data_IF_454426745921
#
_entry.id   IF_454426745921
#
_cell.length_a   1.000
_cell.length_b   1.000
_cell.length_c   1.000
_cell.angle_alpha   90.00
_cell.angle_beta   90.00
_cell.angle_gamma   90.00
#
_symmetry.space_group_name_H-M   'P 1'
#
loop_
_entity.id
_entity.type
_entity.pdbx_description
1 polymer ?
#
# COMPACT_ATOMS: atom_id res chain seq x y z
N UNK A 1 -4.37 8.51 26.18
CA UNK A 1 -4.96 9.48 24.90
C UNK A 1 -3.13 10.16 24.60
N UNK A 2 -2.77 9.91 23.86
CA UNK A 2 -1.64 10.65 23.67
C UNK A 2 -2.07 11.74 22.24
N UNK A 3 -1.66 13.17 22.35
CA UNK A 3 -2.31 14.08 22.06
C UNK A 3 -1.78 14.27 20.74
N UNK A 4 -1.76 14.01 19.91
CA UNK A 4 -1.32 14.34 18.01
C UNK A 4 -1.95 13.75 17.41
N UNK A 5 -3.20 14.55 17.66
CA UNK A 5 -4.14 14.18 16.32
C UNK A 5 -4.13 15.33 14.83
N UNK A 6 -3.30 15.15 13.82
CA UNK A 6 -2.94 16.04 12.45
C UNK A 6 -4.07 15.41 12.05
N UNK A 7 -4.19 16.57 10.90
CA UNK A 7 -5.19 16.68 9.88
C UNK A 7 -4.34 15.92 8.91
N UNK A 8 -5.34 15.00 7.93
CA UNK A 8 -4.23 14.66 6.75
C UNK A 8 -4.81 15.36 6.17
N UNK A 9 -3.90 15.36 5.06
CA UNK A 9 -3.63 16.79 3.87
C UNK A 9 -2.93 16.12 2.45
N UNK A 10 -4.14 16.39 1.69
CA UNK A 10 -3.99 15.51 0.40
C UNK A 10 -2.18 16.73 -0.20
N UNK A 11 -1.19 16.14 -0.34
CA UNK A 11 -0.07 16.78 -1.63
C UNK A 11 -0.44 17.01 -2.84
N UNK A 12 0.19 17.53 -3.60
CA UNK A 12 -0.04 17.47 -4.51
C UNK A 12 1.58 16.97 -5.26
N UNK A 13 1.62 16.20 -5.65
CA UNK A 13 2.90 15.47 -6.51
C UNK A 13 3.39 15.49 -7.76
N UNK A 14 4.14 15.44 -8.13
CA UNK A 14 4.98 15.15 -9.22
C UNK A 14 6.12 14.19 -9.73
N UNK A 15 6.55 13.58 -10.35
CA UNK A 15 7.50 12.37 -11.09
C UNK A 15 7.85 12.20 -12.48
N UNK A 16 9.05 12.63 -12.45
CA UNK A 16 10.28 12.61 -13.44
C UNK A 16 10.77 11.28 -13.59
N UNK A 17 9.70 10.62 -14.74
CA UNK A 17 10.73 9.26 -14.58
C UNK A 17 12.06 9.26 -15.87
N UNK A 18 11.56 10.20 -16.51
CA UNK A 18 12.66 10.13 -18.12
C UNK A 18 14.29 9.88 -18.27
N UNK A 19 14.62 9.91 -16.72
CA UNK A 19 15.72 9.53 -16.60
C UNK A 19 15.84 7.73 -15.55
N UNK A 20 15.42 7.52 -15.30
CA UNK A 20 14.62 6.75 -14.03
C UNK A 20 15.50 5.47 -14.79
N UNK A 21 16.12 4.38 -14.27
CA UNK A 21 16.62 2.95 -14.69
C UNK A 21 15.56 1.95 -14.62
N UNK A 22 14.91 1.07 -15.18
CA UNK A 22 14.11 -0.30 -14.62
C UNK A 22 14.96 -0.72 -13.42
N UNK A 23 16.37 -0.65 -13.12
CA UNK A 23 16.78 -1.60 -12.08
C UNK A 23 17.41 0.05 -11.25
N UNK A 24 16.48 0.43 -10.54
CA UNK A 24 16.84 1.70 -9.51
C UNK A 24 17.15 1.70 -8.67
N UNK A 25 17.59 0.53 -8.02
CA UNK A 25 18.70 -0.16 -7.20
C UNK A 25 19.92 -0.38 -8.33
N UNK A 26 21.20 0.03 -8.55
CA UNK A 26 22.23 -0.10 -9.12
C UNK A 26 22.70 -1.34 -8.69
N UNK A 27 22.80 -2.25 -9.83
CA UNK A 27 23.04 -3.39 -9.18
C UNK A 27 22.29 -4.78 -8.65
N UNK A 28 20.93 -4.24 -8.77
CA UNK A 28 20.51 -5.12 -7.35
C UNK A 28 18.80 -5.22 -8.65
N UNK A 29 18.94 -6.25 -9.97
CA UNK A 29 17.85 -6.16 -10.18
C UNK A 29 16.58 -6.92 -9.54
N UNK A 30 16.47 -7.75 -8.84
CA UNK A 30 16.00 -8.49 -8.53
C UNK A 30 15.18 -7.91 -7.26
N UNK A 31 15.58 -6.78 -6.56
CA UNK A 31 15.24 -6.44 -5.43
C UNK A 31 14.46 -4.91 -6.24
N UNK A 32 15.17 -4.51 -7.33
CA UNK A 32 14.27 -3.48 -7.98
C UNK A 32 12.59 -3.70 -8.01
N UNK A 33 12.74 -5.38 -8.81
CA UNK A 33 11.53 -5.81 -9.49
C UNK A 33 10.84 -5.92 -7.95
N UNK A 34 11.64 -6.54 -7.08
CA UNK A 34 10.20 -6.56 -5.54
C UNK A 34 9.61 -5.65 -5.54
N UNK A 35 10.04 -4.34 -5.59
CA UNK A 35 9.80 -2.99 -4.92
C UNK A 35 8.72 -2.58 -6.47
N UNK A 36 9.34 -2.58 -7.56
CA UNK A 36 8.19 -2.52 -8.39
C UNK A 36 6.84 -2.73 -8.67
N UNK A 37 6.65 -4.32 -8.45
CA UNK A 37 5.73 -4.62 -8.06
C UNK A 37 4.47 -3.59 -7.47
N UNK A 38 4.89 -2.93 -6.60
CA UNK A 38 3.62 -2.04 -5.87
C UNK A 38 3.18 -0.88 -6.66
N UNK A 39 3.39 -0.50 -7.81
CA UNK A 39 3.07 0.13 -8.88
C UNK A 39 2.32 -0.43 -9.91
N UNK A 40 2.19 -1.97 -9.61
CA UNK A 40 0.97 -2.38 -10.77
C UNK A 40 -0.04 -3.34 -9.31
N UNK A 41 0.62 -3.05 -8.18
CA UNK A 41 -0.37 -3.55 -7.24
C UNK A 41 -1.53 -2.63 -6.52
N UNK A 42 -0.84 -1.74 -6.12
CA UNK A 42 -1.62 -0.75 -5.63
C UNK A 42 -3.07 0.03 -6.40
N UNK A 43 -2.65 0.79 -7.41
CA UNK A 43 -3.50 1.42 -8.05
C UNK A 43 -5.02 0.67 -8.02
N UNK A 44 -5.75 -0.42 -8.51
CA UNK A 44 -6.70 -0.53 -8.41
C UNK A 44 -7.11 -1.06 -7.06
N UNK A 45 -6.25 -1.26 -5.72
CA UNK A 45 -7.18 -1.48 -4.38
C UNK A 45 -7.22 0.53 -3.88
N UNK A 46 -6.27 0.88 -3.83
CA UNK A 46 -6.36 2.14 -3.69
C UNK A 46 -7.76 3.25 -4.46
N UNK A 47 -8.00 2.84 -5.13
CA UNK A 47 -9.71 3.52 -6.05
C UNK A 47 -10.48 2.90 -5.71
N UNK A 48 -10.30 1.59 -5.06
CA UNK A 48 -11.48 0.43 -4.15
C UNK A 48 -11.58 1.09 -3.11
N UNK A 49 -10.66 1.34 -2.21
CA UNK A 49 -10.91 2.09 -0.87
C UNK A 49 -11.35 3.28 -1.09
N UNK A 50 -11.11 4.11 -1.99
CA UNK A 50 -11.53 5.46 -2.31
C UNK A 50 -13.04 4.99 -2.08
N UNK A 51 -13.83 4.39 -3.12
CA UNK A 51 -15.01 3.65 -3.46
C UNK A 51 -16.21 3.18 -2.19
N UNK A 52 -15.71 1.94 -1.85
CA UNK A 52 -15.57 1.32 -0.58
C UNK A 52 -16.16 2.73 1.17
N UNK A 53 -14.61 3.69 0.88
CA UNK A 53 -15.04 4.59 2.43
C UNK A 53 -15.75 6.15 2.12
N UNK A 54 -16.48 5.84 0.52
CA UNK A 54 -17.37 6.87 0.42
C UNK A 54 -18.64 6.41 0.53
N UNK A 55 -18.44 4.74 0.46
CA UNK A 55 -19.99 4.31 1.13
C UNK A 55 -20.17 4.03 2.74
N UNK A 56 -18.86 3.97 3.42
CA UNK A 56 -19.14 4.45 5.06
C UNK A 56 -18.95 5.07 5.30
N UNK A 57 -18.95 6.08 4.46
CA UNK A 57 -19.23 8.50 5.29
C UNK A 57 -20.64 7.94 5.93
N UNK A 58 -21.70 8.04 4.92
CA UNK A 58 -22.81 8.00 5.58
C UNK A 58 -23.01 7.27 7.21
N UNK A 59 -22.19 6.24 7.70
CA UNK A 59 -22.81 5.70 9.42
C UNK A 59 -21.61 6.47 9.94
N UNK A 60 -20.50 7.62 9.23
CA UNK A 60 -19.41 7.84 10.43
C UNK A 60 -20.47 9.30 11.19
N UNK A 61 -20.86 9.48 11.79
CA UNK A 61 -21.25 10.38 12.77
C UNK A 61 -20.22 11.29 13.63
N UNK A 62 -19.23 10.59 13.75
CA UNK A 62 -18.15 11.88 14.38
C UNK A 62 -17.52 12.79 13.53
N UNK A 63 -17.44 14.18 13.53
CA UNK A 63 -16.71 14.94 12.39
C UNK A 63 -15.75 14.66 12.16
N UNK A 64 -14.67 14.30 13.56
CA UNK A 64 -13.51 13.92 13.29
C UNK A 64 -12.85 12.74 12.10
N UNK A 65 -13.42 11.84 12.54
CA UNK A 65 -12.91 10.45 11.88
C UNK A 65 -13.53 10.71 10.90
N UNK A 66 -15.07 11.75 10.03
CA UNK A 66 -15.41 11.66 8.78
C UNK A 66 -14.40 12.56 7.68
N UNK A 67 -13.52 13.67 8.92
CA UNK A 67 -12.72 14.36 7.98
C UNK A 67 -11.67 13.50 8.19
N UNK A 68 -10.73 12.44 8.74
CA UNK A 68 -9.79 11.88 8.50
C UNK A 68 -10.05 10.89 7.61
N UNK A 69 -11.27 10.53 7.79
CA UNK A 69 -11.88 9.27 6.34
C UNK A 69 -11.96 9.54 5.29
N UNK A 70 -12.09 11.40 4.77
CA UNK A 70 -12.48 12.13 3.73
C UNK A 70 -10.54 12.69 3.34
N UNK A 71 -9.92 12.78 4.42
CA UNK A 71 -8.00 13.10 4.39
C UNK A 71 -7.52 11.63 3.39
N UNK A 72 -7.92 10.75 4.38
CA UNK A 72 -7.42 9.17 3.23
C UNK A 72 -7.66 9.07 2.35
N UNK A 73 -9.06 9.21 1.53
CA UNK A 73 -9.45 9.36 0.59
C UNK A 73 -8.67 10.33 -0.64
N UNK A 74 -8.92 11.03 0.03
CA UNK A 74 -7.88 12.33 -0.90
C UNK A 74 -6.17 11.77 -1.40
N UNK A 75 -5.97 11.38 -0.26
CA UNK A 75 -4.63 10.94 -0.41
C UNK A 75 -4.49 9.64 -1.49
N UNK A 76 -5.12 8.48 -1.07
CA UNK A 76 -5.14 7.65 -1.77
C UNK A 76 -5.44 7.45 -3.51
N UNK A 77 -6.65 8.41 -3.29
CA UNK A 77 -6.52 9.02 -5.14
C UNK A 77 -5.52 9.53 -5.52
N UNK A 78 -4.54 10.33 -5.32
CA UNK A 78 -2.94 10.97 -5.45
C UNK A 78 -2.52 9.73 -5.51
N UNK A 79 -2.24 8.80 -4.60
CA UNK A 79 -1.39 7.33 -4.74
C UNK A 79 -1.60 6.85 -6.04
N UNK A 80 -3.06 6.33 -6.03
CA UNK A 80 -3.10 5.44 -7.25
C UNK A 80 -2.99 5.87 -8.58
N UNK A 81 -2.98 8.12 -8.72
CA UNK A 81 -2.89 8.31 -9.62
C UNK A 81 -0.81 8.25 -10.17
N UNK A 82 -0.14 8.17 -8.75
CA UNK A 82 1.30 8.50 -9.24
C UNK A 82 1.50 7.05 -9.64
N UNK A 83 0.96 5.98 -8.74
CA UNK A 83 1.62 5.10 -9.05
C UNK A 83 0.89 4.41 -10.64
N UNK A 84 0.00 4.40 -10.82
CA UNK A 84 -0.62 4.11 -12.58
C UNK A 84 0.66 4.81 -13.71
N UNK A 85 0.45 6.52 -13.18
CA UNK A 85 1.80 7.06 -14.04
C UNK A 85 2.93 6.40 -13.92
N UNK A 86 3.24 5.72 -13.08
CA UNK A 86 4.79 5.28 -13.19
C UNK A 86 4.74 3.32 -13.42
N UNK A 87 3.56 2.95 -13.85
CA UNK A 87 3.09 1.98 -14.47
C UNK A 87 3.50 2.93 -15.95
N UNK A 88 2.42 3.32 -15.75
CA UNK A 88 2.39 3.66 -17.84
C UNK A 88 3.37 5.25 -18.21
N UNK A 89 4.54 5.57 -17.98
CA UNK A 89 5.23 6.75 -18.18
C UNK A 89 6.66 5.96 -17.62
N UNK A 90 6.72 4.73 -16.91
CA UNK A 90 8.04 4.08 -16.68
C UNK A 90 8.24 2.93 -16.97
N UNK A 91 7.68 1.84 -16.64
CA UNK A 91 7.91 0.37 -16.77
C UNK A 91 7.17 0.28 -18.32
N UNK A 92 5.87 0.70 -18.86
CA UNK A 92 6.07 0.97 -20.37
C UNK A 92 7.51 1.06 -21.33
N UNK A 93 7.53 2.48 -20.71
CA UNK A 93 8.85 2.87 -21.44
C UNK A 93 9.83 1.80 -21.07
N UNK A 94 10.29 1.36 -20.38
CA UNK A 94 11.25 -0.12 -20.32
C UNK A 94 11.03 -0.99 -20.81
N UNK A 95 9.65 -1.28 -21.84
CA UNK A 95 9.10 -2.63 -22.54
C UNK A 95 8.62 -3.73 -21.42
N UNK A 96 7.95 -3.27 -20.13
CA UNK A 96 7.45 -4.10 -19.36
C UNK A 96 5.75 -4.26 -19.63
N UNK A 97 5.47 -5.14 -19.81
CA UNK A 97 3.64 -5.19 -20.38
C UNK A 97 3.62 -5.60 -18.72
N UNK A 98 2.71 -5.02 -18.17
CA UNK A 98 2.08 -4.94 -16.75
C UNK A 98 0.63 -5.58 -17.01
N UNK A 99 -0.34 -6.01 -18.17
CA UNK A 99 -1.61 -5.64 -18.46
C UNK A 99 -1.72 -7.34 -18.07
N UNK A 100 -1.56 -7.99 -17.10
CA UNK A 100 -1.92 -9.50 -17.18
C UNK A 100 -1.73 -9.48 -15.99
N UNK A 101 -0.47 -8.32 -14.82
CA UNK A 101 -1.40 -8.41 -13.48
C UNK A 101 -2.15 -7.60 -13.20
N UNK A 102 -1.82 -6.19 -14.09
CA UNK A 102 -3.37 -5.54 -13.79
C UNK A 102 -4.52 -5.99 -13.49
N UNK A 103 -5.02 -7.04 -15.05
CA UNK A 103 -6.30 -7.25 -15.14
C UNK A 103 -6.22 -8.68 -13.90
N UNK A 104 -5.10 -8.86 -13.34
CA UNK A 104 -5.60 -9.70 -11.78
C UNK A 104 -5.70 -9.00 -10.70
N UNK A 105 -5.20 -7.76 -10.61
CA UNK A 105 -5.99 -6.68 -9.73
C UNK A 105 -7.16 -6.29 -9.79
N UNK A 106 -7.61 -5.72 -10.83
CA UNK A 106 -8.99 -5.64 -11.61
C UNK A 106 -9.78 -6.83 -10.97
N UNK A 107 -9.61 -7.97 -11.15
CA UNK A 107 -10.42 -8.88 -11.25
C UNK A 107 -10.52 -9.31 -9.67
N UNK A 108 -9.59 -8.87 -8.74
CA UNK A 108 -9.50 -9.47 -7.28
C UNK A 108 -10.20 -8.01 -6.66
N UNK A 109 -10.42 -7.02 -7.12
CA UNK A 109 -11.27 -5.60 -6.17
C UNK A 109 -12.59 -5.54 -7.02
N UNK A 110 -12.77 -5.70 -8.52
CA UNK A 110 -13.91 -5.35 -9.63
C UNK A 110 -14.90 -7.06 -9.31
N UNK A 111 -14.20 -8.10 -8.84
CA UNK A 111 -15.26 -8.77 -8.70
C UNK A 111 -15.57 -9.67 -7.75
N UNK A 112 -13.93 -10.28 -6.51
CA UNK A 112 -14.38 -10.67 -5.55
C UNK A 112 -14.44 -9.77 -4.60
N UNK A 113 -13.79 -8.41 -4.37
CA UNK A 113 -14.24 -7.58 -3.32
C UNK A 113 -15.54 -6.52 -3.66
N UNK A 114 -16.25 -6.78 -4.57
CA UNK A 114 -17.35 -5.90 -5.31
C UNK A 114 -18.20 -5.98 -4.59
N UNK A 115 -19.44 -5.08 -4.28
CA UNK A 115 -20.77 -4.86 -3.53
C UNK A 115 -21.45 -6.37 -3.61
N UNK A 116 -21.22 -6.94 -5.02
CA UNK A 116 -21.72 -7.93 -5.46
C UNK A 116 -21.16 -9.19 -6.11
N UNK A 117 -19.83 -9.64 -4.85
CA UNK A 117 -18.99 -10.42 -5.22
C UNK A 117 -19.52 -11.49 -6.52
N UNK A 118 -18.87 -11.75 -7.48
CA UNK A 118 -18.99 -12.97 -8.26
C UNK A 118 -20.16 -12.97 -8.90
N UNK A 119 -21.19 -11.55 -9.00
CA UNK A 119 -22.22 -11.19 -9.32
C UNK A 119 -23.30 -11.96 -8.29
N UNK A 120 -22.90 -12.30 -7.04
CA UNK A 120 -24.20 -12.71 -6.11
C UNK A 120 -24.49 -11.38 -5.32
N UNK A 121 -25.79 -11.59 -5.51
CA UNK A 121 -26.46 -9.91 -4.47
C UNK A 121 -26.65 -10.49 -2.97
N UNK A 122 -26.10 -11.31 -2.51
CA UNK A 122 -26.33 -12.21 -1.36
C UNK A 122 -25.72 -10.87 -0.40
N UNK A 123 -25.29 -9.77 -0.38
CA UNK A 123 -24.71 -9.11 0.79
C UNK A 123 -25.49 -7.79 0.45
N UNK A 124 -26.45 -7.40 -0.55
CA UNK A 124 -26.90 -6.33 -1.34
C UNK A 124 -28.39 -6.56 -0.92
N UNK A 125 -29.07 -7.69 -0.78
CA UNK A 125 -30.32 -8.28 -0.21
C UNK A 125 -31.19 -6.94 0.90
N UNK A 126 -30.61 -6.67 1.92
CA UNK A 126 -30.99 -5.94 2.70
C UNK A 126 -30.12 -4.93 3.43
N UNK A 127 -30.37 -3.99 4.07
CA UNK A 127 -29.57 -2.28 4.78
C UNK A 127 -28.64 -3.24 5.69
N UNK A 128 -29.18 -4.25 6.29
CA UNK A 128 -27.94 -4.67 7.45
C UNK A 128 -27.20 -5.45 6.62
N UNK A 129 -27.37 -6.52 5.98
CA UNK A 129 -26.38 -7.34 5.25
C UNK A 129 -24.98 -6.48 4.41
N UNK A 130 -25.86 -5.34 4.02
CA UNK A 130 -24.93 -4.18 3.14
C UNK A 130 -24.20 -3.43 4.10
N UNK A 131 -24.76 -3.12 5.19
CA UNK A 131 -23.83 -2.22 6.52
C UNK A 131 -22.64 -3.44 6.66
N UNK A 132 -23.30 -4.52 7.36
CA UNK A 132 -22.32 -5.19 7.41
C UNK A 132 -20.83 -6.01 6.69
N UNK A 133 -21.32 -5.92 5.22
CA UNK A 133 -20.36 -6.18 4.14
C UNK A 133 -19.45 -5.18 4.13
N UNK A 134 -19.69 -3.91 4.10
CA UNK A 134 -19.00 -2.68 4.29
C UNK A 134 -17.71 -3.01 5.45
N UNK A 135 -18.14 -3.33 6.54
CA UNK A 135 -17.57 -3.55 7.99
C UNK A 135 -16.58 -4.64 7.76
N UNK A 136 -17.10 -5.33 7.23
CA UNK A 136 -15.91 -6.87 6.38
C UNK A 136 -15.30 -5.88 5.63
N UNK A 137 -15.42 -5.44 4.73
CA UNK A 137 -14.35 -4.76 3.69
C UNK A 137 -13.57 -3.73 4.55
N UNK A 138 -14.09 -3.29 5.24
CA UNK A 138 -13.15 -2.21 5.65
C UNK A 138 -12.12 -2.93 6.61
N UNK A 139 -12.54 -3.97 7.02
CA UNK A 139 -11.33 -4.69 8.17
C UNK A 139 -10.37 -5.25 7.15
N UNK A 140 -11.24 -5.67 5.81
CA UNK A 140 -10.06 -6.07 4.80
C UNK A 140 -8.86 -4.60 4.40
N UNK A 141 -9.58 -3.41 4.28
CA UNK A 141 -8.45 -2.30 4.38
C UNK A 141 -7.40 -2.31 5.28
N UNK A 142 -8.34 -2.21 6.77
CA UNK A 142 -7.57 -2.44 7.84
C UNK A 142 -6.22 -3.02 7.83
N UNK A 143 -6.49 -4.45 7.24
CA UNK A 143 -5.51 -5.64 7.31
C UNK A 143 -4.16 -5.11 6.25
N UNK A 144 -4.69 -4.45 4.87
CA UNK A 144 -3.78 -4.14 4.04
C UNK A 144 -3.03 -2.92 4.44
N UNK A 145 -3.76 -1.75 4.99
CA UNK A 145 -2.75 -0.65 5.53
C UNK A 145 -2.14 -0.76 6.87
N UNK A 146 -2.42 -2.11 7.58
CA UNK A 146 -1.77 -2.18 8.73
C UNK A 146 0.27 -2.69 7.51
N UNK A 147 -0.17 -3.49 6.91
CA UNK A 147 1.02 -4.17 6.11
C UNK A 147 1.92 -3.21 5.07
N UNK A 148 0.92 -1.95 4.32
CA UNK A 148 1.57 -0.98 3.70
C UNK A 148 2.57 -0.16 4.63
N UNK A 149 1.58 -0.08 6.28
CA UNK A 149 2.30 1.07 7.12
C UNK A 149 3.75 0.35 7.83
N UNK A 150 4.04 -0.77 7.75
CA UNK A 150 5.09 -1.42 7.50
C UNK A 150 5.92 -1.64 6.84
N UNK A 151 5.67 -1.81 5.62
CA UNK A 151 6.41 -1.45 4.62
C UNK A 151 6.88 0.13 4.69
N UNK A 152 5.84 1.03 4.47
CA UNK A 152 6.10 2.55 4.29
C UNK A 152 7.34 3.11 5.65
N UNK A 153 6.66 2.45 6.93
CA UNK A 153 8.26 2.98 7.97
C UNK A 153 9.54 2.15 7.35
N UNK A 154 9.21 1.14 6.63
CA UNK A 154 10.76 0.70 6.61
C UNK A 154 11.55 0.97 5.16
N UNK A 155 10.59 1.57 4.38
CA UNK A 155 11.29 2.64 2.95
C UNK A 155 11.70 3.72 3.79
N UNK A 156 11.32 4.21 4.79
CA UNK A 156 11.65 5.70 5.63
C UNK A 156 13.46 5.58 5.72
N UNK A 157 13.12 4.57 7.13
CA UNK A 157 14.34 4.08 7.66
C UNK A 157 15.15 3.54 6.71
N UNK A 158 15.28 2.79 5.69
CA UNK A 158 16.00 2.29 4.65
C UNK A 158 17.48 2.42 4.07
N UNK A 159 18.47 3.09 5.14
CA UNK A 159 19.50 3.63 4.63
C UNK A 159 20.76 3.03 3.61
N UNK A 160 20.15 1.92 3.63
CA UNK A 160 20.62 0.30 2.37
C UNK A 160 20.10 1.32 1.11
N UNK A 161 18.96 1.47 0.96
CA UNK A 161 18.23 2.15 -0.48
C UNK A 161 19.47 3.52 -1.07
N UNK A 162 19.53 4.25 -0.01
CA UNK A 162 20.08 5.69 -0.08
C UNK A 162 21.77 4.86 -0.68
N UNK A 163 22.83 4.58 0.58
CA UNK A 163 23.74 3.37 0.33
C UNK A 163 23.87 3.40 -1.25
N UNK A 164 22.77 2.54 -1.68
CA UNK A 164 22.83 2.06 -2.89
C UNK A 164 22.90 2.79 -4.03
N UNK A 165 22.96 3.81 -3.46
CA UNK A 165 22.74 4.98 -4.76
C UNK A 165 21.96 4.65 -5.84
N UNK A 166 20.36 4.44 -4.97
CA UNK A 166 19.05 4.42 -5.59
C UNK A 166 18.49 5.58 -6.56
N UNK A 167 17.95 5.41 -7.63
CA UNK A 167 17.22 6.18 -8.14
C UNK A 167 16.45 7.52 -7.24
N UNK A 168 16.83 8.94 -7.09
CA UNK A 168 15.82 9.66 -6.58
C UNK A 168 14.58 9.90 -6.49
N UNK A 169 13.96 9.77 -7.67
CA UNK A 169 12.58 9.42 -8.02
C UNK A 169 11.89 8.52 -7.27
N UNK A 170 12.20 7.68 -8.11
CA UNK A 170 11.24 6.32 -7.54
C UNK A 170 11.35 6.06 -6.04
N UNK A 171 12.90 6.32 -4.81
CA UNK A 171 12.60 6.63 -3.88
C UNK A 171 11.96 7.43 -3.20
N UNK A 172 11.61 8.54 -4.05
CA UNK A 172 10.89 9.75 -3.19
C UNK A 172 9.43 9.27 -3.10
N UNK A 173 8.96 8.24 -4.28
CA UNK A 173 7.91 7.96 -4.52
C UNK A 173 6.92 6.95 -3.50
N UNK A 174 8.23 6.25 -3.24
CA UNK A 174 8.15 4.86 -2.41
C UNK A 174 8.16 5.55 -0.87
N UNK A 175 8.67 6.29 0.02
CA UNK A 175 8.82 6.89 0.70
C UNK A 175 7.87 8.57 0.69
N UNK A 176 7.37 8.95 0.09
CA UNK A 176 6.06 9.74 -0.26
C UNK A 176 4.89 9.18 0.30
N UNK A 177 4.63 7.47 -0.37
CA UNK A 177 3.39 7.02 -0.51
C UNK A 177 3.43 6.11 1.40
N UNK A 178 4.85 6.04 1.64
CA UNK A 178 4.93 5.41 2.67
C UNK A 178 4.71 5.73 3.93
N UNK A 179 4.98 7.32 3.64
CA UNK A 179 4.57 8.31 4.97
C UNK A 179 3.10 8.90 5.11
N UNK A 180 2.33 8.81 3.69
CA UNK A 180 1.22 9.04 4.00
C UNK A 180 0.65 7.22 4.27
N UNK A 181 0.89 6.29 4.10
CA UNK A 181 0.37 5.09 4.81
C UNK A 181 0.45 5.03 6.40
N UNK A 182 1.88 5.52 6.69
CA UNK A 182 1.94 5.75 8.00
C UNK A 182 1.02 6.19 8.78
N UNK A 183 0.33 7.86 8.37
CA UNK A 183 -0.95 8.36 8.72
C UNK A 183 -2.31 7.46 8.65
N UNK A 184 -2.19 6.96 7.41
CA UNK A 184 -3.35 6.08 6.96
C UNK A 184 -3.73 4.47 8.52
N UNK A 185 -2.80 4.21 9.13
CA UNK A 185 -2.71 2.64 9.52
C UNK A 185 -3.89 3.06 10.71
N UNK A 186 -3.92 4.20 11.08
CA UNK A 186 -5.00 4.79 12.78
C UNK A 186 -6.64 4.69 11.63
N UNK A 187 -6.48 5.56 10.67
CA UNK A 187 -7.48 5.90 10.25
C UNK A 187 -8.54 4.77 9.56
N UNK A 188 -8.04 3.59 8.95
CA UNK A 188 -8.36 2.21 8.33
C UNK A 188 -8.82 1.51 9.43
N UNK A 189 -8.06 1.14 10.52
CA UNK A 189 -8.53 0.10 11.96
C UNK A 189 -9.85 1.32 12.55
N UNK A 190 -9.51 2.62 12.88
CA UNK A 190 -10.73 3.09 13.75
C UNK A 190 -11.99 3.17 12.43
N UNK A 191 -11.96 3.42 12.00
CA UNK A 191 -13.03 3.19 10.69
C UNK A 191 -13.36 2.09 10.85
N UNK A 192 -12.99 1.13 10.96
CA UNK A 192 -13.29 -0.71 10.76
C UNK A 192 -13.96 -0.88 12.11
N UNK A 193 -13.70 -0.30 13.53
CA UNK A 193 -13.89 -0.59 14.97
C UNK A 193 -15.20 0.59 14.74
N UNK A 194 -15.28 1.51 14.59
CA UNK A 194 -16.61 2.51 14.73
C UNK A 194 -17.70 1.92 13.77
N UNK A 195 -17.54 0.95 12.73
CA UNK A 195 -18.86 0.25 11.84
C UNK A 195 -18.99 -0.97 12.47
N UNK A 196 -18.54 -1.37 13.97
CA UNK A 196 -19.17 -2.41 14.73
C UNK A 196 -17.50 -3.77 14.39
N UNK A 197 -16.81 -3.03 13.66
CA UNK A 197 -15.62 -4.26 13.63
C UNK A 197 -15.06 -5.25 14.30
N UNK A 198 -15.55 -6.40 14.53
CA UNK A 198 -15.12 -7.47 15.87
C UNK A 198 -13.08 -7.68 15.72
N UNK A 199 -12.73 -8.28 16.85
CA UNK A 199 -11.58 -8.84 16.53
C UNK A 199 -11.31 -9.86 15.90
N UNK A 200 -12.29 -11.34 16.12
CA UNK A 200 -12.82 -11.84 14.70
C UNK A 200 -12.48 -11.93 14.02
N UNK A 201 -13.23 -10.30 13.25
CA UNK A 201 -13.17 -10.49 11.88
C UNK A 201 -12.28 -9.83 11.45
N UNK A 202 -11.25 -8.65 12.04
CA UNK A 202 -10.15 -7.99 12.47
C UNK A 202 -9.07 -9.32 11.80
N UNK A 203 -9.20 -10.25 13.15
CA UNK A 203 -8.09 -11.46 12.78
C UNK A 203 -8.27 -12.23 11.37
N UNK A 204 -9.33 -12.81 11.09
CA UNK A 204 -9.83 -13.39 10.07
C UNK A 204 -9.19 -12.89 8.51
N UNK A 205 -9.54 -11.71 8.84
CA UNK A 205 -9.36 -10.22 7.29
C UNK A 205 -7.49 -10.88 6.92
N UNK A 206 -6.60 -10.07 8.32
CA UNK A 206 -5.77 -10.72 8.23
C UNK A 206 -4.87 -11.71 7.72
N UNK A 207 -5.26 -13.06 8.35
CA UNK A 207 -5.04 -14.10 8.00
C UNK A 207 -5.23 -14.49 6.81
N UNK A 208 -6.05 -13.89 5.59
CA UNK A 208 -6.66 -14.00 4.62
C UNK A 208 -5.67 -12.92 3.62
N UNK A 209 -5.32 -11.86 3.89
CA UNK A 209 -4.80 -10.68 3.32
C UNK A 209 -3.22 -10.97 3.01
N UNK A 210 -2.93 -11.47 4.26
CA UNK A 210 -1.45 -12.02 4.58
C UNK A 210 -0.81 -12.60 3.55
N UNK A 211 -0.99 -13.72 3.27
CA UNK A 211 -0.56 -14.61 2.03
C UNK A 211 -1.31 -14.51 0.97
N UNK A 212 -2.08 -13.47 1.13
CA UNK A 212 -2.41 -13.11 -0.61
C UNK A 212 -1.46 -12.11 -0.98
N UNK A 213 -0.99 -10.97 -0.19
CA UNK A 213 -0.31 -9.71 -0.29
C UNK A 213 1.06 -10.62 -0.74
N UNK A 214 1.42 -11.66 0.41
CA UNK A 214 2.78 -11.91 0.02
C UNK A 214 2.86 -13.07 -1.58
N UNK A 215 1.73 -13.57 -2.07
CA UNK A 215 1.57 -14.12 -3.20
C UNK A 215 1.74 -13.10 -4.41
N UNK A 216 1.04 -12.13 -4.40
CA UNK A 216 0.92 -10.92 -5.22
C UNK A 216 2.44 -10.57 -5.38
N UNK A 217 3.25 -10.31 -4.01
CA UNK A 217 4.52 -9.84 -4.65
C UNK A 217 5.20 -11.00 -5.36
N UNK A 218 4.95 -12.08 -4.75
CA UNK A 218 5.78 -13.15 -5.48
C UNK A 218 5.45 -13.24 -6.87
N UNK A 219 4.26 -12.87 -7.22
CA UNK A 219 3.65 -13.07 -8.94
C UNK A 219 4.23 -12.48 -9.74
N UNK A 220 4.19 -11.05 -9.17
CA UNK A 220 4.32 -9.47 -9.71
C UNK A 220 6.00 -9.75 -10.01
N UNK A 221 6.80 -9.74 -9.21
CA UNK A 221 8.30 -10.00 -9.08
C UNK A 221 8.46 -11.44 -10.15
N UNK A 222 7.87 -12.49 -10.66
CA UNK A 222 7.92 -12.83 -10.98
C UNK A 222 7.54 -12.57 -12.83
N UNK A 223 6.61 -12.11 -12.81
CA UNK A 223 6.16 -11.74 -13.91
C UNK A 223 7.19 -10.34 -14.74
N UNK A 224 7.79 -9.36 -13.59
CA UNK A 224 8.51 -8.57 -14.38
C UNK A 224 9.97 -8.81 -14.65
N UNK A 225 11.09 -9.75 -13.91
CA UNK A 225 11.77 -10.59 -14.02
C UNK A 225 11.97 -11.38 -15.39
N UNK A 226 10.54 -12.45 -15.71
CA UNK A 226 10.89 -12.53 -17.01
C UNK A 226 10.45 -11.74 -18.01
N UNK A 227 10.43 -10.75 -17.97
CA UNK A 227 10.36 -10.10 -18.86
C UNK A 227 11.87 -8.90 -19.22
N UNK A 228 12.70 -9.17 -18.23
CA UNK A 228 14.14 -8.49 -17.74
C UNK A 228 14.90 -9.18 -18.79
N UNK A 229 15.28 -8.77 -20.00
CA UNK A 229 16.76 -9.28 -20.47
C UNK A 229 17.62 -9.57 -20.31
N UNK A 230 18.55 -8.66 -18.50
CA UNK A 230 19.48 -9.26 -18.08
C UNK A 230 19.60 -9.80 -16.66
N UNK A 231 18.43 -10.47 -16.74
CA UNK A 231 18.15 -11.90 -15.68
C UNK A 231 17.83 -13.09 -16.69
N UNK A 232 18.47 -13.80 -15.48
CA UNK A 232 18.57 -15.40 -16.66
C UNK A 232 16.78 -15.62 -15.87
N UNK A 233 16.67 -17.22 -16.23
CA UNK A 233 15.58 -17.68 -15.34
C UNK A 233 14.81 -16.96 -13.55
N UNK A 234 14.13 -16.67 -13.81
CA UNK A 234 13.45 -16.24 -12.50
C UNK A 234 13.84 -17.16 -11.31
N UNK A 235 14.51 -16.58 -10.13
CA UNK A 235 14.78 -17.44 -8.84
C UNK A 235 13.63 -17.30 -8.40
N UNK A 236 13.37 -18.29 -6.90
CA UNK A 236 12.36 -18.50 -6.45
C UNK A 236 12.13 -17.20 -5.02
N UNK A 237 10.96 -16.55 -5.14
CA UNK A 237 10.77 -15.24 -4.17
C UNK A 237 11.03 -14.95 -3.11
N UNK A 238 11.28 -16.20 -2.57
CA UNK A 238 11.82 -16.30 -1.08
C UNK A 238 13.59 -16.33 -0.77
N UNK A 239 14.14 -16.76 -2.28
CA UNK A 239 15.65 -16.74 -2.11
C UNK A 239 15.81 -15.05 -2.79
N UNK A 240 15.35 -15.06 -3.50
CA UNK A 240 15.14 -12.99 -3.69
C UNK A 240 15.14 -12.60 -2.61
N UNK A 241 14.34 -12.03 -1.62
CA UNK A 241 13.99 -11.89 -0.48
C UNK A 241 15.07 -11.70 0.58
N UNK A 242 15.20 -12.88 0.60
CA UNK A 242 16.54 -13.56 1.77
C UNK A 242 17.78 -12.82 1.32
N UNK A 243 18.00 -12.90 0.16
CA UNK A 243 19.38 -12.70 -0.24
C UNK A 243 19.43 -10.73 -0.38
N UNK A 244 18.37 -10.07 -0.98
CA UNK A 244 18.18 -8.77 -0.19
C UNK A 244 17.84 -8.02 0.63
N UNK A 245 17.01 -8.82 0.94
CA UNK A 245 17.31 -8.42 3.46
C UNK A 245 18.24 -8.36 3.97
N UNK A 246 19.28 -9.19 3.32
CA UNK A 246 20.76 -9.19 4.01
C UNK A 246 21.59 -8.10 3.76
N UNK A 247 21.36 -7.64 2.74
CA UNK A 247 21.87 -6.14 2.07
C UNK A 247 21.09 -5.08 2.74
N UNK A 248 19.75 -5.08 3.46
CA UNK A 248 19.11 -3.83 3.77
C UNK A 248 18.00 -3.83 2.96
N UNK A 249 18.02 -4.38 1.87
CA UNK A 249 17.44 -3.37 0.37
C UNK A 249 15.84 -3.74 0.51
N UNK A 250 15.27 -5.21 1.66
CA UNK A 250 14.16 -4.98 1.62
C UNK A 250 13.85 -5.52 3.03
N UNK A 251 13.28 -5.28 3.57
CA UNK A 251 12.12 -5.48 4.76
C UNK A 251 13.01 -6.47 5.73
N UNK A 252 13.32 -6.93 6.34
CA UNK A 252 13.71 -7.91 7.37
C UNK A 252 12.22 -8.91 8.03
N UNK A 253 12.58 -10.16 7.29
CA UNK A 253 11.31 -11.34 7.49
C UNK A 253 10.49 -11.54 8.90
N UNK A 254 11.71 -11.15 9.38
CA UNK A 254 11.32 -11.30 11.30
C UNK A 254 10.90 -9.93 11.85
N UNK A 255 11.04 -8.60 10.97
CA UNK A 255 10.34 -7.75 11.62
C UNK A 255 8.92 -7.68 10.86
N UNK A 256 8.57 -8.30 9.93
CA UNK A 256 7.69 -8.48 9.12
C UNK A 256 6.73 -9.84 9.86
N UNK A 257 7.04 -10.44 10.46
CA UNK A 257 6.64 -11.38 11.16
C UNK A 257 6.36 -11.00 12.44
N UNK A 258 7.12 -10.18 13.54
CA UNK A 258 6.69 -9.81 14.24
C UNK A 258 5.88 -8.77 14.37
N UNK A 259 5.33 -8.18 13.34
CA UNK A 259 4.23 -7.24 12.68
C UNK A 259 2.72 -8.07 12.83
N UNK A 260 3.13 -8.74 11.78
CA UNK A 260 2.05 -9.64 11.62
C UNK A 260 1.52 -10.08 13.11
N UNK A 261 2.28 -10.60 14.29
CA UNK A 261 2.15 -11.52 15.46
C UNK A 261 1.50 -10.64 16.30
N UNK A 262 2.19 -9.23 16.16
CA UNK A 262 1.38 -7.85 17.30
C UNK A 262 -0.07 -7.58 16.85
N UNK A 263 -0.68 -7.62 15.56
CA UNK A 263 -2.00 -7.65 14.58
C UNK A 263 -2.68 -8.57 15.34
N UNK A 264 -2.57 -9.68 16.18
CA UNK A 264 -3.36 -10.44 16.75
C UNK A 264 -3.32 -10.47 18.14
N UNK A 265 -2.69 -9.28 18.60
CA UNK A 265 -3.12 -9.10 20.10
C UNK A 265 -4.80 -8.38 20.37
N UNK A 266 -5.51 -9.10 21.61
CA UNK A 266 -6.75 -8.23 21.52
C UNK A 266 -6.94 -7.08 21.84
N UNK A 267 -5.68 -6.51 22.27
CA UNK A 267 -5.28 -4.63 22.81
C UNK A 267 -4.76 -4.05 21.75
N UNK A 268 -4.55 -4.65 20.09
CA UNK A 268 -4.30 -3.89 19.15
C UNK A 268 -3.97 -2.55 19.02
N UNK A 269 -3.04 -2.48 18.66
CA UNK A 269 -4.19 -0.58 17.75
C UNK A 269 -2.60 -0.32 17.33
N UNK A 270 -2.91 0.02 15.94
CA UNK A 270 -1.54 0.69 14.59
C UNK A 270 -0.69 1.87 15.00
N UNK A 271 -1.32 2.95 16.18
CA UNK A 271 -0.56 3.87 16.59
C UNK A 271 0.86 3.20 17.09
N UNK A 272 1.58 2.64 17.04
CA UNK A 272 2.73 1.75 17.78
C UNK A 272 3.74 1.26 16.79
N UNK A 273 2.80 0.77 15.75
CA UNK A 273 3.72 0.22 14.75
C UNK A 273 5.17 0.89 13.99
N UNK A 274 4.55 2.53 13.70
CA UNK A 274 5.27 3.15 13.26
C UNK A 274 5.12 5.05 13.85
N UNK A 275 6.32 5.50 14.02
CA UNK A 275 6.03 7.28 14.49
C UNK A 275 5.66 8.29 13.36
N UNK A 276 4.31 8.52 13.65
CA UNK A 276 3.64 9.62 12.70
C UNK A 276 4.19 10.97 12.40
N UNK A 277 5.26 11.41 13.54
CA UNK A 277 6.61 12.46 13.38
C UNK A 277 7.09 12.42 12.28
N UNK A 278 7.78 10.98 11.89
CA UNK A 278 8.85 10.68 11.30
C UNK A 278 8.24 11.09 10.02
N UNK A 279 6.99 10.47 9.74
CA UNK A 279 6.49 10.67 7.84
C UNK A 279 6.15 12.03 7.95
N UNK A 280 5.64 12.76 8.92
CA UNK A 280 5.62 13.96 8.70
C UNK A 280 6.52 15.29 8.45
N UNK A 281 8.10 15.06 9.09
CA UNK A 281 9.03 15.44 8.27
C UNK A 281 9.58 15.03 6.96
N UNK A 282 9.50 13.71 6.87
CA UNK A 282 9.60 13.14 5.09
C UNK A 282 9.02 14.35 4.34
N UNK A 283 6.92 14.46 4.69
CA UNK A 283 6.36 14.51 4.31
C UNK A 283 6.50 16.25 4.01
N UNK A 284 7.21 16.99 4.53
CA UNK A 284 7.45 18.37 4.79
C UNK A 284 8.52 18.54 3.81
N UNK A 285 9.49 17.47 3.38
CA UNK A 285 10.53 17.74 2.64
C UNK A 285 10.78 17.26 1.53
N UNK A 286 9.43 16.37 1.22
CA UNK A 286 9.14 15.60 -0.07
C UNK A 286 9.73 16.39 -1.54
N UNK A 287 10.70 15.73 -2.19
CA UNK A 287 11.30 16.51 -3.37
C UNK A 287 9.95 16.33 -4.39
N UNK A 288 9.01 15.95 -4.25
CA UNK A 288 7.56 15.36 -5.53
C UNK A 288 7.09 16.35 -4.94
N UNK A 289 6.42 16.27 -3.40
CA UNK A 289 5.51 17.64 -3.70
C UNK A 289 6.19 19.09 -3.81
N UNK A 290 7.64 19.19 -3.70
CA UNK A 290 8.41 20.57 -3.75
C UNK A 290 8.21 20.90 -5.19
N UNK A 291 8.56 19.72 -6.04
CA UNK A 291 8.41 20.24 -7.57
C UNK A 291 6.73 20.08 -8.07
N UNK A 292 5.73 20.23 -7.47
CA UNK A 292 5.17 20.64 -8.19
C UNK A 292 4.37 21.87 -7.31
N UNK A 293 4.57 22.47 -6.50
CA UNK A 293 4.40 23.68 -5.77
C UNK A 293 5.29 24.65 -6.57
N UNK A 294 6.24 24.22 -7.79
CA UNK A 294 7.05 25.26 -8.32
C UNK A 294 6.40 25.16 -10.08
N UNK A 295 5.88 24.09 -10.38
CA UNK A 295 5.31 23.98 -11.59
C UNK A 295 4.07 24.33 -11.82
#
# INVERSE_FOLDING_TARGET
MTDHHHRLVQRKVQFDYSASPLHWIPGEAEASHVINVIHMMLPAGELWFCRLYNKALPFVKDARMRDDVQGFIRQEAMHARAHSGAVERYLTVHGIDSSRYLKAMDYLFEQLLSDTPLGLQLFNRTPWLRRWWIGQRCAIVAAVEHFTCVLGKWVLEAEALDRAGSDPVLLDLFRWHGAEEVEHRNVAHDLHVHLGGSFVSRQLWMFVVWPLIIWLFAFGTRTLARQDPSLGRPRPFWRIWRDSEKRGLLPRRASLAGSFLRYFKPWYHPDHEANTQEALDYLARSPAASRAARG
#
